data_IF_598363785184
#
_entry.id   IF_598363785184
#
_cell.length_a   1.000
_cell.length_b   1.000
_cell.length_c   1.000
_cell.angle_alpha   90.00
_cell.angle_beta   90.00
_cell.angle_gamma   90.00
#
_symmetry.space_group_name_H-M   'P 1'
#
loop_
_entity.id
_entity.type
_entity.pdbx_description
1 polymer ?
#
# COMPACT_ATOMS: atom_id res chain seq x y z
N UNK A 1 -13.85 0.98 -25.61
CA UNK A 1 -13.84 -0.23 -25.08
C UNK A 1 -14.31 -1.54 -25.61
N UNK A 2 -14.57 -1.04 -26.74
CA UNK A 2 -15.21 -2.77 -27.92
C UNK A 2 -13.91 -2.77 -28.63
N UNK A 3 -13.61 -1.88 -29.39
CA UNK A 3 -12.25 -2.13 -30.54
C UNK A 3 -11.07 -2.85 -29.82
N UNK A 4 -10.83 -2.03 -28.80
CA UNK A 4 -9.56 -2.59 -27.61
C UNK A 4 -9.96 -3.95 -27.39
N UNK A 5 -11.15 -4.61 -27.20
CA UNK A 5 -11.52 -6.00 -26.60
C UNK A 5 -11.24 -6.90 -28.06
N UNK A 6 -11.61 -6.16 -28.71
CA UNK A 6 -11.67 -6.84 -30.13
C UNK A 6 -10.55 -6.86 -30.88
N UNK A 7 -9.51 -6.51 -30.62
CA UNK A 7 -7.93 -6.19 -31.06
C UNK A 7 -6.94 -7.46 -30.34
N UNK A 8 -7.57 -7.81 -29.12
CA UNK A 8 -6.79 -8.48 -27.92
C UNK A 8 -6.70 -10.02 -28.62
N UNK A 9 -7.52 -10.98 -28.64
CA UNK A 9 -7.18 -12.23 -29.56
C UNK A 9 -6.19 -12.47 -30.41
N UNK A 10 -6.07 -11.39 -31.40
CA UNK A 10 -4.96 -11.67 -32.08
C UNK A 10 -3.66 -10.48 -32.41
N UNK A 11 -3.55 -9.93 -30.55
CA UNK A 11 -2.72 -9.47 -30.49
C UNK A 11 -1.19 -9.96 -30.11
N UNK A 12 0.13 -9.32 -30.98
CA UNK A 12 1.55 -9.53 -30.42
C UNK A 12 1.65 -8.93 -29.46
N UNK A 13 3.09 -9.26 -28.96
CA UNK A 13 3.52 -8.93 -27.61
C UNK A 13 3.48 -7.61 -27.24
N UNK A 14 3.92 -6.52 -28.70
CA UNK A 14 3.66 -5.09 -28.61
C UNK A 14 2.25 -4.68 -28.54
N UNK A 15 1.25 -5.31 -28.98
CA UNK A 15 0.24 -4.76 -28.94
C UNK A 15 -1.00 -4.59 -27.84
N UNK A 16 -0.17 -6.03 -27.37
CA UNK A 16 -0.63 -6.44 -26.06
C UNK A 16 -0.12 -5.03 -24.73
N UNK A 17 0.93 -4.79 -25.56
CA UNK A 17 1.28 -3.59 -24.60
C UNK A 17 0.22 -2.24 -24.64
N UNK A 18 0.07 -1.63 -25.69
CA UNK A 18 -0.84 -0.49 -25.90
C UNK A 18 -2.38 -1.00 -25.21
N UNK A 19 -2.83 -2.23 -25.83
CA UNK A 19 -4.03 -2.65 -24.90
C UNK A 19 -3.74 -2.40 -23.58
N UNK A 20 -2.85 -3.26 -22.92
CA UNK A 20 -3.25 -2.71 -21.09
C UNK A 20 -3.32 -1.33 -20.87
N UNK A 21 -2.01 -0.67 -21.59
CA UNK A 21 -2.11 0.78 -21.50
C UNK A 21 -3.27 1.74 -21.81
N UNK A 22 -4.25 1.48 -22.94
CA UNK A 22 -5.65 2.11 -23.19
C UNK A 22 -6.47 1.35 -22.37
N UNK A 23 -6.58 0.15 -21.48
CA UNK A 23 -7.21 0.09 -20.82
C UNK A 23 -7.24 0.89 -19.47
N UNK A 24 -6.23 0.51 -18.94
CA UNK A 24 -5.57 1.62 -18.03
C UNK A 24 -6.41 2.94 -18.18
N UNK A 25 -6.19 3.37 -19.06
CA UNK A 25 -6.64 5.07 -19.29
C UNK A 25 -8.44 5.01 -18.92
N UNK A 26 -8.60 3.78 -20.04
CA UNK A 26 -10.09 4.16 -19.80
C UNK A 26 -10.97 4.16 -18.50
N UNK A 27 -10.06 3.14 -18.00
CA UNK A 27 -10.51 2.56 -16.30
C UNK A 27 -10.39 3.73 -15.29
N UNK A 28 -9.44 4.15 -15.81
CA UNK A 28 -9.25 5.44 -14.66
C UNK A 28 -9.87 6.72 -15.12
N UNK A 29 -9.91 7.19 -16.42
CA UNK A 29 -11.03 7.87 -16.55
C UNK A 29 -12.52 7.73 -16.31
N UNK A 30 -12.85 6.41 -16.49
CA UNK A 30 -14.17 6.16 -15.62
C UNK A 30 -14.45 6.24 -14.19
N UNK A 31 -13.56 6.53 -13.16
CA UNK A 31 -12.98 6.25 -12.09
C UNK A 31 -13.11 8.02 -11.54
N UNK A 32 -11.98 8.89 -12.29
CA UNK A 32 -12.38 10.01 -12.06
C UNK A 32 -13.63 10.90 -12.43
N UNK A 33 -14.31 10.14 -13.61
CA UNK A 33 -15.95 10.54 -13.66
C UNK A 33 -16.97 10.16 -13.23
N UNK A 34 -16.62 8.59 -12.13
CA UNK A 34 -17.55 8.11 -11.13
C UNK A 34 -18.29 7.48 -12.03
N UNK A 35 -18.12 7.45 -13.27
CA UNK A 35 -19.07 6.76 -14.13
C UNK A 35 -18.40 5.63 -15.28
N UNK A 36 -19.81 4.91 -15.10
CA UNK A 36 -19.04 3.39 -16.18
C UNK A 36 -20.13 3.46 -17.34
N UNK A 37 -18.94 3.59 -18.59
CA UNK A 37 -20.07 3.83 -19.78
C UNK A 37 -21.04 2.17 -20.08
N UNK A 38 -22.12 2.48 -20.17
CA UNK A 38 -23.11 1.71 -20.69
C UNK A 38 -22.57 0.27 -21.38
N UNK A 39 -21.97 0.61 -22.26
CA UNK A 39 -21.21 -0.30 -23.23
C UNK A 39 -20.45 -1.22 -22.40
N UNK A 40 -19.76 -1.18 -21.58
CA UNK A 40 -18.71 -1.63 -20.86
C UNK A 40 -19.03 -2.80 -20.16
N UNK A 41 -19.02 -4.18 -20.59
CA UNK A 41 -18.84 -5.14 -19.89
C UNK A 41 -17.87 -5.33 -18.98
N UNK A 42 -17.78 -5.04 -17.54
CA UNK A 42 -16.72 -5.59 -16.78
C UNK A 42 -15.82 -6.26 -16.55
N UNK A 43 -17.07 -8.07 -16.80
CA UNK A 43 -16.46 -9.58 -16.94
C UNK A 43 -15.44 -9.60 -17.86
N UNK A 44 -16.28 -8.67 -19.14
CA UNK A 44 -15.35 -9.21 -20.10
C UNK A 44 -13.64 -8.00 -20.73
N UNK A 45 -14.10 -7.40 -19.96
CA UNK A 45 -12.70 -6.13 -19.81
C UNK A 45 -11.74 -7.45 -18.51
N UNK A 46 -12.38 -7.29 -17.21
CA UNK A 46 -11.66 -8.54 -16.51
C UNK A 46 -10.89 -9.68 -17.36
N UNK A 47 -11.76 -10.48 -17.94
CA UNK A 47 -11.53 -11.93 -18.92
C UNK A 47 -9.88 -11.34 -19.52
N UNK A 48 -10.01 -10.39 -20.50
CA UNK A 48 -9.07 -9.33 -21.11
C UNK A 48 -7.84 -8.93 -20.49
N UNK A 49 -8.00 -8.54 -19.18
CA UNK A 49 -7.27 -8.11 -18.27
C UNK A 49 -6.25 -8.77 -17.68
N UNK A 50 -7.03 -9.91 -17.08
CA UNK A 50 -6.48 -11.37 -16.73
C UNK A 50 -5.35 -12.18 -17.88
N UNK A 51 -6.34 -12.07 -18.73
CA UNK A 51 -5.41 -12.30 -19.91
C UNK A 51 -3.82 -12.24 -20.28
N UNK A 52 -3.85 -10.49 -20.22
CA UNK A 52 -2.81 -9.99 -20.00
C UNK A 52 -2.02 -10.23 -19.18
N UNK A 53 -2.08 -10.78 -17.62
CA UNK A 53 -1.82 -10.75 -17.05
C UNK A 53 -1.07 -12.19 -16.93
N UNK A 54 -2.01 -12.92 -17.45
CA UNK A 54 -1.83 -14.97 -17.34
C UNK A 54 -0.82 -15.13 -18.13
N UNK A 55 -0.59 -14.30 -19.13
CA UNK A 55 0.47 -14.48 -19.95
C UNK A 55 2.01 -14.34 -19.26
N UNK A 56 1.67 -14.01 -18.15
CA UNK A 56 3.03 -13.36 -16.73
C UNK A 56 2.87 -14.88 -16.04
N UNK A 57 2.42 -15.89 -16.39
CA UNK A 57 2.27 -17.17 -15.52
C UNK A 57 2.75 -18.27 -16.44
N UNK A 58 3.69 -17.88 -17.45
CA UNK A 58 3.75 -19.38 -17.90
C UNK A 58 5.56 -19.51 -16.93
N UNK A 59 5.52 -19.94 -15.78
CA UNK A 59 6.96 -20.71 -14.95
C UNK A 59 6.75 -19.83 -14.23
N UNK A 60 6.84 -19.63 -13.14
CA UNK A 60 7.87 -19.59 -12.31
C UNK A 60 9.67 -19.81 -13.01
N UNK A 61 9.80 -20.41 -13.58
CA UNK A 61 10.96 -20.78 -14.61
C UNK A 61 11.54 -19.42 -15.87
N UNK A 62 10.53 -18.37 -15.96
CA UNK A 62 10.56 -17.81 -17.36
C UNK A 62 12.26 -17.05 -16.58
N UNK A 63 13.15 -17.31 -17.20
CA UNK A 63 14.51 -16.87 -16.83
C UNK A 63 15.02 -15.50 -17.09
N UNK A 64 14.03 -15.02 -18.07
CA UNK A 64 14.19 -13.79 -19.08
C UNK A 64 13.17 -13.11 -19.27
N UNK A 65 12.53 -12.42 -18.31
CA UNK A 65 11.84 -10.91 -17.88
C UNK A 65 12.16 -9.65 -19.41
N UNK A 66 10.99 -9.18 -19.73
CA UNK A 66 11.70 -8.15 -20.75
C UNK A 66 11.37 -6.87 -19.93
N UNK A 67 11.64 -5.66 -20.47
CA UNK A 67 11.08 -4.52 -20.47
C UNK A 67 9.53 -3.95 -20.75
N UNK A 68 9.15 -4.75 -21.75
CA UNK A 68 7.77 -4.73 -22.62
C UNK A 68 6.77 -5.59 -22.04
N UNK A 69 7.92 -6.62 -20.95
CA UNK A 69 6.55 -7.33 -20.18
C UNK A 69 6.10 -6.99 -19.20
N UNK A 70 7.27 -5.88 -18.05
CA UNK A 70 6.79 -5.61 -17.28
C UNK A 70 5.90 -4.11 -17.32
N UNK A 71 6.11 -3.36 -18.30
CA UNK A 71 4.86 -2.97 -18.74
C UNK A 71 3.92 -3.02 -19.07
N UNK A 72 3.67 -3.92 -19.40
CA UNK A 72 2.33 -4.75 -19.49
C UNK A 72 1.40 -4.74 -18.93
N UNK A 73 2.31 -5.37 -17.17
CA UNK A 73 1.92 -5.93 -16.06
C UNK A 73 2.11 -4.66 -15.30
N UNK A 74 1.92 -3.31 -15.56
CA UNK A 74 2.15 -2.53 -14.58
C UNK A 74 0.85 -1.52 -15.03
N UNK A 75 0.11 -1.88 -16.21
CA UNK A 75 -0.89 -1.18 -16.68
C UNK A 75 -1.96 -2.21 -16.60
N UNK A 76 -2.00 -3.86 -16.87
CA UNK A 76 -2.75 -4.63 -16.20
C UNK A 76 -3.15 -4.98 -14.61
N UNK A 77 -2.44 -4.84 -13.66
CA UNK A 77 -2.25 -4.85 -12.64
C UNK A 77 -3.54 -3.63 -11.81
N UNK A 78 -2.86 -2.49 -12.60
CA UNK A 78 -3.46 -1.01 -12.25
C UNK A 78 -5.12 -1.29 -12.50
N UNK A 79 -4.94 -1.32 -14.16
CA UNK A 79 -6.35 -1.96 -14.50
C UNK A 79 -7.24 -2.79 -13.27
N UNK A 80 -7.00 -4.15 -13.28
CA UNK A 80 -7.58 -4.66 -12.65
C UNK A 80 -8.23 -4.05 -10.82
N UNK A 81 -6.91 -2.99 -10.73
CA UNK A 81 -7.63 -2.37 -9.12
C UNK A 81 -8.80 -1.55 -9.58
N UNK A 82 -8.68 -0.85 -11.21
CA UNK A 82 -9.43 0.42 -10.85
C UNK A 82 -10.73 -0.42 -11.25
N UNK A 83 -10.75 -1.59 -12.21
CA UNK A 83 -12.09 -2.54 -12.06
C UNK A 83 -13.28 -2.80 -10.87
N UNK A 84 -12.22 -2.94 -9.92
CA UNK A 84 -12.62 -3.35 -8.60
C UNK A 84 -13.13 -2.30 -8.05
N UNK A 85 -12.86 -0.78 -8.04
CA UNK A 85 -12.93 0.05 -7.56
C UNK A 85 -14.46 0.37 -8.18
N UNK A 86 -14.46 0.94 -9.14
CA UNK A 86 -15.32 0.35 -10.85
C UNK A 86 -16.56 -0.19 -10.37
N UNK A 87 -16.29 -1.17 -9.83
CA UNK A 87 -17.19 -2.68 -9.43
C UNK A 87 -17.82 -2.31 -7.83
N UNK A 88 -17.50 -1.49 -6.87
CA UNK A 88 -17.62 -1.41 -6.01
C UNK A 88 -18.96 -0.81 -5.89
N UNK A 89 -19.80 -0.48 -6.29
CA UNK A 89 -21.00 -0.19 -6.29
C UNK A 89 -22.30 -1.90 -7.08
N UNK A 90 -21.63 -2.64 -7.64
CA UNK A 90 -22.08 -4.00 -7.87
C UNK A 90 -21.48 -5.17 -7.10
N UNK A 91 -22.50 -5.55 -5.96
CA UNK A 91 -22.13 -6.69 -5.32
C UNK A 91 -21.94 -7.76 -6.21
N UNK A 92 -22.42 -8.30 -7.33
CA UNK A 92 -22.53 -9.81 -7.77
C UNK A 92 -21.16 -9.64 -8.35
N UNK A 93 -19.90 -8.94 -9.02
CA UNK A 93 -19.61 -8.41 -9.63
C UNK A 93 -18.00 -9.05 -8.77
N UNK A 94 -18.24 -8.35 -7.59
CA UNK A 94 -17.10 -8.68 -6.50
C UNK A 94 -16.60 -10.19 -6.18
N UNK A 95 -18.55 -10.57 -5.70
CA UNK A 95 -18.67 -12.26 -4.94
C UNK A 95 -17.98 -12.90 -6.33
N UNK A 96 -18.67 -12.53 -7.92
CA UNK A 96 -17.89 -13.81 -8.13
C UNK A 96 -16.60 -13.65 -8.68
N UNK A 97 -15.95 -12.82 -8.10
CA UNK A 97 -13.93 -12.50 -9.54
C UNK A 97 -13.08 -11.99 -7.88
N UNK A 98 -13.66 -11.92 -7.02
CA UNK A 98 -12.77 -11.12 -5.97
C UNK A 98 -11.44 -12.32 -5.24
N UNK A 99 -11.57 -13.82 -5.68
CA UNK A 99 -10.55 -14.63 -5.02
C UNK A 99 -9.81 -15.31 -6.58
N UNK A 100 -10.03 -14.78 -8.23
CA UNK A 100 -9.49 -14.81 -9.06
C UNK A 100 -8.74 -13.32 -9.00
N UNK A 101 -9.17 -12.19 -8.44
CA UNK A 101 -8.52 -10.81 -8.55
C UNK A 101 -7.21 -11.20 -7.08
N UNK A 102 -7.84 -10.96 -6.55
CA UNK A 102 -6.84 -11.63 -4.77
C UNK A 102 -5.66 -12.79 -5.76
N UNK A 103 -5.63 -13.56 -6.27
CA UNK A 103 -5.00 -14.57 -6.52
C UNK A 103 -3.99 -13.88 -7.61
N UNK A 104 -4.56 -12.99 -8.64
CA UNK A 104 -3.30 -12.46 -9.86
C UNK A 104 -2.14 -11.11 -8.95
N UNK A 105 -3.11 -10.49 -7.64
CA UNK A 105 -2.26 -9.77 -6.91
C UNK A 105 -0.71 -10.68 -6.22
N UNK A 106 -1.45 -11.76 -5.31
CA UNK A 106 -0.57 -12.43 -4.46
C UNK A 106 0.82 -13.24 -5.59
N UNK A 107 0.38 -13.62 -6.80
CA UNK A 107 1.27 -13.69 -8.09
C UNK A 107 2.30 -12.95 -8.59
N UNK A 108 1.55 -11.35 -8.24
CA UNK A 108 2.47 -10.14 -8.69
C UNK A 108 3.46 -9.90 -7.85
N UNK A 109 3.09 -10.03 -6.47
CA UNK A 109 3.96 -9.62 -5.38
C UNK A 109 4.45 -10.82 -4.89
N UNK A 110 4.51 -12.24 -5.17
CA UNK A 110 5.64 -13.09 -5.76
C UNK A 110 6.16 -13.09 -6.94
N UNK A 111 6.58 -12.29 -7.51
CA UNK A 111 7.06 -12.60 -8.72
C UNK A 111 8.58 -12.32 -8.48
N UNK A 112 9.48 -13.77 -9.19
CA UNK A 112 10.90 -13.70 -8.14
C UNK A 112 11.56 -12.80 -8.36
N UNK A 113 13.09 -12.20 -7.64
CA UNK A 113 13.77 -11.38 -7.83
C UNK A 113 14.97 -11.31 -9.13
N UNK A 114 14.39 -11.37 -10.28
CA UNK A 114 14.71 -11.38 -11.79
C UNK A 114 14.99 -9.64 -12.04
N UNK A 115 15.33 -9.26 -12.08
CA UNK A 115 15.96 -7.74 -12.86
C UNK A 115 14.79 -7.57 -14.05
N UNK A 116 13.81 -6.19 -13.46
CA UNK A 116 12.81 -5.70 -14.21
C UNK A 116 11.45 -6.54 -13.42
N UNK A 117 11.88 -7.30 -12.56
CA UNK A 117 10.43 -7.75 -12.00
C UNK A 117 9.57 -7.00 -10.90
N UNK A 118 10.59 -6.14 -10.35
CA UNK A 118 10.52 -5.23 -8.86
C UNK A 118 9.46 -3.74 -9.50
N UNK A 119 9.13 -3.98 -10.56
CA UNK A 119 8.39 -3.18 -11.17
C UNK A 119 7.05 -3.66 -11.05
N UNK A 120 6.69 -5.10 -11.38
CA UNK A 120 5.41 -5.62 -10.88
C UNK A 120 4.60 -5.80 -9.56
N UNK A 121 6.08 -5.93 -9.03
CA UNK A 121 6.00 -6.07 -7.42
C UNK A 121 5.73 -4.66 -6.83
N UNK A 122 6.25 -3.42 -7.02
CA UNK A 122 5.87 -2.16 -6.55
C UNK A 122 4.40 -1.81 -7.27
N UNK A 123 3.99 -1.92 -8.16
CA UNK A 123 3.09 -1.54 -9.10
C UNK A 123 1.46 -2.78 -8.30
N UNK A 124 2.01 -3.90 -8.14
CA UNK A 124 0.95 -4.51 -7.21
C UNK A 124 0.88 -4.12 -5.87
N UNK A 125 1.65 -3.86 -5.06
CA UNK A 125 1.92 -2.88 -3.71
C UNK A 125 1.16 -1.70 -3.78
N UNK A 126 1.59 -0.97 -4.66
CA UNK A 126 0.77 -0.18 -4.64
C UNK A 126 -0.61 0.13 -5.40
N UNK A 127 -1.26 -0.79 -6.14
CA UNK A 127 -2.54 -1.11 -6.49
C UNK A 127 -3.36 -1.34 -5.56
N UNK A 128 -2.48 -2.17 -4.74
CA UNK A 128 -3.43 -3.22 -3.48
C UNK A 128 -4.15 -2.05 -2.25
N UNK A 129 -3.89 -0.90 -2.51
CA UNK A 129 -4.54 -0.07 -2.04
C UNK A 129 -5.51 0.59 -2.47
N UNK A 130 -5.96 0.03 -3.53
CA UNK A 130 -7.60 0.36 -4.00
C UNK A 130 -8.01 -0.82 -3.97
N UNK A 131 -7.75 -2.01 -3.80
CA UNK A 131 -8.13 -3.45 -3.69
C UNK A 131 -8.97 -3.72 -2.03
N UNK A 132 -7.76 -3.51 -1.33
CA UNK A 132 -8.42 -3.38 0.55
C UNK A 132 -9.31 -2.64 0.74
N UNK A 133 -9.47 -1.47 0.22
CA UNK A 133 -11.02 -0.48 0.73
C UNK A 133 -12.10 -1.13 0.26
N UNK A 134 -12.36 -2.24 -0.67
CA UNK A 134 -13.14 -2.55 -1.52
C UNK A 134 -13.61 -4.22 -1.03
N UNK A 135 -12.86 -5.13 -0.73
CA UNK A 135 -13.11 -6.28 -0.33
C UNK A 135 -12.79 -6.60 0.79
N UNK A 136 -14.07 -7.19 1.61
CA UNK A 136 -14.08 -7.61 2.86
C UNK A 136 -13.05 -9.04 3.04
N UNK A 137 -12.83 -9.77 2.38
CA UNK A 137 -11.65 -10.69 2.62
C UNK A 137 -10.25 -10.27 2.18
N UNK A 138 -9.93 -9.10 2.25
CA UNK A 138 -8.19 -8.98 2.39
C UNK A 138 -7.48 -9.24 3.50
N UNK A 139 -7.55 -11.03 3.47
CA UNK A 139 -6.31 -11.18 4.66
C UNK A 139 -4.87 -11.40 4.11
N UNK A 140 -5.31 -12.64 3.08
CA UNK A 140 -4.17 -13.36 2.33
C UNK A 140 -3.79 -12.10 1.66
N UNK A 141 -4.10 -10.79 1.38
CA UNK A 141 -3.10 -9.92 0.47
C UNK A 141 -2.46 -9.14 1.44
N UNK A 142 -3.18 -8.25 2.59
CA UNK A 142 -2.58 -8.02 4.09
C UNK A 142 -1.60 -8.91 4.72
N UNK A 143 -1.12 -10.18 4.31
CA UNK A 143 -0.04 -10.82 5.28
C UNK A 143 0.70 -11.07 3.89
N UNK A 144 0.57 -11.03 2.49
CA UNK A 144 1.08 -10.83 1.87
C UNK A 144 2.19 -9.27 1.38
N UNK A 145 1.55 -8.57 1.54
CA UNK A 145 2.08 -7.03 1.85
C UNK A 145 2.98 -6.68 3.07
N UNK A 146 2.32 -7.15 4.07
CA UNK A 146 3.14 -7.39 5.07
C UNK A 146 4.96 -8.09 5.10
N UNK A 147 4.68 -9.24 4.31
CA UNK A 147 5.85 -9.85 3.71
C UNK A 147 6.66 -9.02 2.76
N UNK A 148 6.27 -8.40 1.26
CA UNK A 148 6.73 -7.59 1.04
C UNK A 148 7.46 -6.58 1.74
N UNK A 149 6.65 -5.79 2.74
CA UNK A 149 7.59 -4.64 3.26
C UNK A 149 8.71 -5.16 4.02
N UNK A 150 8.83 -6.39 4.71
CA UNK A 150 9.67 -6.38 5.88
C UNK A 150 11.25 -6.94 4.96
N UNK A 151 10.63 -7.96 3.85
CA UNK A 151 11.33 -8.78 3.40
C UNK A 151 12.01 -8.66 1.94
N UNK A 152 11.20 -7.43 1.13
CA UNK A 152 11.13 -7.37 -0.78
C UNK A 152 13.01 -6.78 -0.57
N UNK A 153 13.89 -7.16 -1.36
CA UNK A 153 15.23 -6.72 -1.82
C UNK A 153 14.60 -5.26 -2.15
N UNK A 154 13.70 -4.39 -2.78
CA UNK A 154 13.55 -3.39 -3.12
C UNK A 154 13.05 -2.34 -2.13
N UNK A 155 13.33 -1.63 -1.90
CA UNK A 155 12.74 -0.26 -1.24
C UNK A 155 11.24 0.18 -1.30
N UNK A 156 11.19 0.79 -2.98
CA UNK A 156 10.29 1.00 -3.38
C UNK A 156 9.23 -0.34 -3.56
N UNK A 157 9.40 -0.94 -3.34
CA UNK A 157 7.93 -2.32 -3.28
C UNK A 157 7.65 -1.86 -1.81
N UNK A 158 8.84 -1.88 -0.92
CA UNK A 158 8.24 -1.94 0.61
C UNK A 158 7.94 -0.61 1.07
N UNK A 159 8.01 0.14 0.32
CA UNK A 159 7.17 1.71 0.32
C UNK A 159 5.84 1.68 0.27
N UNK A 160 5.43 1.13 -1.06
CA UNK A 160 4.08 0.65 -1.41
C UNK A 160 3.39 -0.29 -0.56
N UNK A 161 4.02 -0.92 -0.23
CA UNK A 161 3.07 -2.28 0.88
C UNK A 161 2.85 -1.66 1.64
N UNK A 162 4.10 -0.91 2.68
CA UNK A 162 3.46 0.11 4.22
C UNK A 162 2.47 1.23 3.85
N UNK A 163 2.65 2.01 2.82
CA UNK A 163 1.23 2.72 2.61
C UNK A 163 -0.01 2.11 1.77
N UNK A 164 0.02 1.20 1.32
CA UNK A 164 -1.23 0.68 1.56
C UNK A 164 -1.47 -0.01 2.60
N UNK A 165 -0.92 -0.45 3.61
CA UNK A 165 -1.29 -1.47 4.64
C UNK A 165 -1.48 -0.35 5.79
N UNK A 166 -1.27 1.65 5.33
CA UNK A 166 -1.75 2.23 6.33
C UNK A 166 -2.59 2.55 5.91
N UNK A 167 -3.19 2.57 4.75
CA UNK A 167 -4.31 3.15 4.08
C UNK A 167 -5.73 2.26 4.74
N UNK A 168 -4.93 0.85 4.72
CA UNK A 168 -6.08 -0.22 4.98
C UNK A 168 -6.40 0.01 6.80
N UNK A 169 -5.28 0.40 7.32
CA UNK A 169 -5.75 0.77 8.86
C UNK A 169 -6.36 1.71 9.04
N UNK A 170 -6.66 3.04 8.05
CA UNK A 170 -7.55 3.99 8.52
C UNK A 170 -8.86 3.78 7.98
N UNK A 171 -9.06 2.50 7.02
CA UNK A 171 -10.31 2.07 6.35
C UNK A 171 -11.09 1.34 7.93
N UNK A 172 -10.21 1.40 9.02
CA UNK A 172 -10.98 0.37 9.97
C UNK A 172 -11.01 -1.00 9.47
N UNK A 173 -10.03 -1.89 9.37
CA UNK A 173 -10.06 -3.16 9.20
C UNK A 173 -10.28 -3.99 10.44
N UNK A 174 -10.44 -5.21 9.92
CA UNK A 174 -10.73 -6.71 10.86
C UNK A 174 -9.92 -6.50 11.90
N UNK A 175 -9.84 -6.72 12.83
CA UNK A 175 -9.15 -7.04 14.41
C UNK A 175 -7.71 -7.77 13.87
N UNK A 176 -8.12 -8.80 13.29
CA UNK A 176 -7.30 -9.66 12.78
C UNK A 176 -6.25 -9.31 12.12
N UNK A 177 -6.99 -8.39 10.76
CA UNK A 177 -5.36 -7.85 10.18
C UNK A 177 -5.24 -6.53 10.83
N UNK A 178 -5.43 -5.90 12.22
CA UNK A 178 -4.68 -5.47 12.57
C UNK A 178 -3.30 -5.59 13.49
N UNK A 179 -3.25 -7.24 13.84
CA UNK A 179 -2.67 -8.13 14.53
C UNK A 179 -1.61 -8.03 13.58
N UNK A 180 -2.65 -8.66 12.18
CA UNK A 180 -1.08 -8.90 11.41
C UNK A 180 -0.24 -7.83 10.99
N UNK A 181 -0.97 -6.47 10.45
CA UNK A 181 0.04 -5.57 10.36
C UNK A 181 1.02 -5.44 11.38
N UNK A 182 0.04 -5.04 12.59
CA UNK A 182 0.73 -5.20 14.45
C UNK A 182 2.31 -6.01 13.66
N UNK A 183 2.24 -6.73 13.80
CA UNK A 183 3.33 -8.11 13.82
C UNK A 183 4.11 -7.67 12.66
N UNK A 184 3.78 -7.24 11.82
CA UNK A 184 4.77 -6.63 10.68
C UNK A 184 5.60 -5.44 10.85
N UNK A 185 4.71 -4.34 11.43
CA UNK A 185 5.21 -3.34 11.93
C UNK A 185 6.49 -3.56 12.79
N UNK A 186 6.04 -4.51 14.02
CA UNK A 186 7.09 -4.26 15.22
C UNK A 186 8.33 -5.03 14.53
N UNK A 187 8.00 -6.15 13.76
CA UNK A 187 9.27 -6.98 12.86
C UNK A 187 9.75 -6.38 12.11
N UNK A 188 9.63 -5.10 11.55
CA UNK A 188 10.68 -4.00 10.58
C UNK A 188 11.50 -3.24 11.86
N UNK A 189 10.35 -2.50 12.77
CA UNK A 189 11.12 -1.55 13.65
C UNK A 189 12.22 -2.36 14.61
N UNK A 190 12.10 -4.07 14.45
CA UNK A 190 12.81 -4.55 15.65
C UNK A 190 14.27 -5.19 14.81
N UNK A 191 14.43 -4.53 13.52
CA UNK A 191 15.70 -4.44 12.69
C UNK A 191 16.57 -3.54 13.55
N UNK A 192 17.96 -3.74 13.01
CA UNK A 192 18.72 -2.52 13.36
C UNK A 192 19.10 -2.12 11.97
N UNK A 193 18.40 -1.07 11.64
CA UNK A 193 17.95 -0.08 9.96
C UNK A 193 19.45 0.65 9.94
N UNK A 194 20.36 1.16 10.60
CA UNK A 194 22.14 1.47 10.41
C UNK A 194 22.23 0.52 9.37
N UNK A 195 21.92 -0.78 9.07
CA UNK A 195 22.65 -1.47 8.39
C UNK A 195 22.00 -1.25 6.90
N UNK A 196 20.78 -0.81 6.88
CA UNK A 196 20.40 -0.42 5.37
C UNK A 196 21.19 0.59 5.14
N UNK A 197 21.26 1.96 5.97
CA UNK A 197 22.20 3.10 5.26
C UNK A 197 23.66 3.29 5.46
N UNK A 198 24.02 2.27 5.45
CA UNK A 198 25.91 2.31 5.33
C UNK A 198 26.03 2.36 3.64
N UNK A 199 24.94 1.38 2.75
CA UNK A 199 25.46 0.71 1.70
C UNK A 199 24.68 2.22 0.77
N UNK A 200 26.18 2.62 -0.46
CA UNK A 200 25.30 3.09 -1.47
C UNK A 200 24.60 2.48 -2.04
N UNK A 201 23.24 3.79 -2.04
CA UNK A 201 21.90 2.92 -2.96
C UNK A 201 22.10 4.68 -3.84
N UNK A 202 21.39 4.05 -5.20
CA UNK A 202 21.59 5.24 -5.89
C UNK A 202 20.02 5.94 -5.64
N UNK A 203 19.94 7.54 -5.42
CA UNK A 203 19.74 8.65 -4.88
C UNK A 203 18.11 8.91 -5.01
N UNK A 204 17.46 8.07 -5.91
CA UNK A 204 15.85 7.73 -6.15
C UNK A 204 15.71 7.01 -5.50
N UNK A 205 16.17 5.47 -5.49
CA UNK A 205 16.06 4.44 -3.96
C UNK A 205 16.24 5.04 -2.76
N UNK A 206 17.45 6.15 -2.66
CA UNK A 206 17.23 6.80 -1.08
C UNK A 206 15.75 7.10 -0.49
N UNK A 207 15.02 7.85 -1.66
CA UNK A 207 13.97 8.29 -0.89
C UNK A 207 12.84 7.30 -0.38
N UNK A 208 12.81 6.14 -1.09
CA UNK A 208 11.79 5.27 -0.48
C UNK A 208 12.60 4.36 0.49
N UNK A 209 13.88 3.77 0.74
CA UNK A 209 14.41 3.43 1.83
C UNK A 209 14.49 4.34 3.44
N UNK A 210 14.66 5.74 3.23
CA UNK A 210 14.32 6.96 4.40
C UNK A 210 12.99 6.85 4.85
N UNK A 211 11.99 6.67 4.06
CA UNK A 211 10.60 6.85 3.93
C UNK A 211 9.52 5.37 4.74
N UNK A 212 10.69 4.29 4.81
CA UNK A 212 10.17 2.97 5.47
C UNK A 212 9.68 3.00 6.93
N UNK A 213 10.86 3.34 7.67
CA UNK A 213 10.77 3.30 8.92
C UNK A 213 9.74 4.31 9.47
N UNK A 214 9.38 5.81 8.89
CA UNK A 214 8.46 6.17 8.89
C UNK A 214 6.59 5.53 8.79
N UNK A 215 6.85 4.84 7.94
CA UNK A 215 6.14 3.87 7.32
C UNK A 215 5.66 3.39 8.52
N UNK A 216 6.37 2.42 9.00
CA UNK A 216 6.53 1.61 9.94
C UNK A 216 5.85 1.94 11.65
N UNK A 217 6.56 3.10 11.93
CA UNK A 217 5.83 3.84 12.87
C UNK A 217 4.44 4.62 13.28
N UNK A 218 4.09 4.56 11.52
CA UNK A 218 2.57 5.29 11.42
C UNK A 218 1.65 3.58 11.91
N UNK A 219 2.24 2.45 11.42
CA UNK A 219 1.27 1.57 11.34
C UNK A 219 1.36 0.99 12.64
N UNK A 220 2.82 0.97 13.63
CA UNK A 220 2.42 0.79 14.45
C UNK A 220 2.01 1.75 15.67
N UNK A 221 1.76 3.24 15.42
CA UNK A 221 0.57 3.41 16.12
C UNK A 221 -0.30 3.65 15.98
N UNK A 222 -0.97 3.17 14.53
CA UNK A 222 -2.58 2.95 14.23
C UNK A 222 -2.96 1.29 14.43
N UNK A 223 -2.17 0.61 14.57
CA UNK A 223 -2.65 -0.74 14.74
C UNK A 223 -2.94 -0.38 16.43
N UNK A 224 -2.07 0.08 16.95
CA UNK A 224 -2.11 0.55 18.50
C UNK A 224 -3.28 1.10 19.20
N UNK A 225 -3.55 1.90 18.41
CA UNK A 225 -5.07 3.02 18.36
C UNK A 225 -6.40 1.75 17.98
N UNK A 226 -6.16 1.00 17.06
CA UNK A 226 -7.53 0.24 16.44
C UNK A 226 -7.52 -0.74 18.10
N UNK A 227 -6.22 -0.95 18.07
CA UNK A 227 -6.08 -2.21 19.10
C UNK A 227 -6.83 -1.76 20.59
N UNK A 228 -6.67 -0.67 21.20
CA UNK A 228 -7.18 0.29 21.79
C UNK A 228 -8.78 0.50 22.10
N UNK A 229 -9.16 0.72 20.68
CA UNK A 229 -10.84 1.35 20.02
C UNK A 229 -11.49 -0.22 20.53
N UNK A 230 -10.32 -1.37 19.90
CA UNK A 230 -11.09 -2.25 19.51
C UNK A 230 -11.59 -3.55 21.04
N UNK A 231 -11.09 -2.89 22.55
CA UNK A 231 -11.14 -3.70 23.51
C UNK A 231 -12.44 -3.56 23.76
N UNK A 232 -13.46 -2.91 23.70
CA UNK A 232 -15.06 -2.79 23.28
C UNK A 232 -15.57 -4.08 23.00
N UNK A 233 -14.84 -4.39 22.33
CA UNK A 233 -15.82 -5.60 20.61
C UNK A 233 -14.84 -7.17 21.05
N UNK A 234 -13.63 -6.99 21.22
CA UNK A 234 -12.91 -8.05 21.37
C UNK A 234 -11.59 -7.86 22.09
N UNK A 235 -11.97 -8.00 23.59
CA UNK A 235 -11.09 -7.41 24.72
C UNK A 235 -9.98 -8.02 24.52
N UNK A 236 -10.23 -9.90 24.25
CA UNK A 236 -8.76 -10.74 24.30
C UNK A 236 -7.71 -10.39 23.35
N UNK A 237 -8.62 -9.97 22.29
CA UNK A 237 -7.51 -9.73 20.46
C UNK A 237 -6.80 -8.30 21.39
N UNK A 238 -7.67 -7.52 21.50
CA UNK A 238 -6.93 -6.10 21.58
C UNK A 238 -6.11 -6.23 22.61
N UNK A 239 -6.17 -6.82 23.54
CA UNK A 239 -5.01 -6.99 24.84
C UNK A 239 -4.13 -7.82 24.62
N UNK A 240 -4.26 -8.89 23.93
CA UNK A 240 -2.90 -9.57 23.02
C UNK A 240 -2.31 -8.63 21.97
N UNK A 241 -2.62 -7.61 21.82
CA UNK A 241 -1.81 -6.80 20.70
C UNK A 241 -1.23 -5.94 21.53
N UNK A 242 -1.74 -4.95 21.87
CA UNK A 242 -1.16 -4.37 23.25
C UNK A 242 -0.02 -5.14 24.47
N UNK A 243 -0.28 -6.19 24.54
CA UNK A 243 0.85 -6.73 25.38
C UNK A 243 1.98 -7.07 24.12
N UNK A 244 2.09 -7.56 23.26
CA UNK A 244 2.64 -7.75 22.60
C UNK A 244 3.94 -6.00 21.83
N UNK A 245 3.32 -5.33 21.65
CA UNK A 245 4.07 -4.03 22.10
C UNK A 245 4.70 -3.83 22.92
N UNK A 246 4.16 -4.15 24.15
CA UNK A 246 4.70 -3.60 25.57
C UNK A 246 6.25 -4.61 25.62
N UNK A 247 5.83 -6.14 25.18
CA UNK A 247 6.87 -7.05 24.96
C UNK A 247 7.68 -6.55 24.75
N UNK A 248 7.91 -6.39 23.32
CA UNK A 248 9.04 -5.86 22.20
C UNK A 248 9.43 -4.64 22.41
N UNK A 249 8.90 -3.61 23.01
CA UNK A 249 9.86 -2.39 23.69
C UNK A 249 10.18 -2.71 24.95
N UNK A 250 9.92 -3.70 25.91
CA UNK A 250 10.84 -4.01 26.62
C UNK A 250 12.27 -4.80 26.32
N UNK A 251 12.59 -5.92 25.49
CA UNK A 251 12.74 -6.88 25.01
C UNK A 251 13.57 -6.82 24.24
N UNK A 252 13.27 -5.54 22.92
CA UNK A 252 14.54 -5.49 21.79
C UNK A 252 15.07 -4.16 22.15
N UNK A 253 16.25 -3.66 22.09
CA UNK A 253 16.64 -2.61 21.93
C UNK A 253 17.09 -2.02 20.63
N UNK A 254 16.63 -2.71 19.27
CA UNK A 254 16.49 -1.89 18.20
C UNK A 254 15.55 -0.87 17.79
N UNK A 255 14.41 -2.27 18.45
CA UNK A 255 12.57 -1.21 18.33
C UNK A 255 12.80 -0.02 19.50
N UNK A 256 13.50 0.03 20.43
CA UNK A 256 13.51 0.99 21.26
C UNK A 256 14.27 2.42 20.58
N UNK A 257 15.32 2.31 19.98
CA UNK A 257 16.21 3.14 19.33
C UNK A 257 15.36 3.53 18.01
N UNK A 258 14.70 2.79 17.24
CA UNK A 258 14.04 3.09 15.85
C UNK A 258 13.48 3.87 16.50
N UNK A 259 12.33 3.69 17.30
CA UNK A 259 10.88 4.73 17.79
C UNK A 259 11.69 6.08 18.58
N UNK A 260 12.58 5.74 19.21
CA UNK A 260 13.16 7.08 19.30
C UNK A 260 13.13 8.35 18.29
N UNK A 261 14.09 8.08 17.12
CA UNK A 261 14.58 8.22 15.74
C UNK A 261 13.15 8.88 14.63
N UNK A 262 11.75 8.32 15.54
CA UNK A 262 10.63 8.53 14.99
C UNK A 262 10.46 10.29 14.64
N UNK A 263 10.69 10.97 15.10
CA UNK A 263 10.83 12.83 14.70
C UNK A 263 11.75 12.43 13.32
N UNK A 264 13.16 12.31 13.69
CA UNK A 264 13.88 12.53 12.62
C UNK A 264 13.58 11.66 10.81
N UNK A 265 13.16 10.20 10.88
CA UNK A 265 12.13 9.44 10.17
C UNK A 265 10.94 10.70 9.36
N UNK A 266 10.34 10.71 10.52
CA UNK A 266 9.42 11.71 9.90
C UNK A 266 9.65 13.41 8.90
N UNK A 267 10.56 13.70 8.98
CA UNK A 267 11.15 14.39 8.66
C UNK A 267 12.11 14.34 7.39
N UNK A 268 13.18 13.21 7.39
CA UNK A 268 12.99 12.13 6.23
C UNK A 268 12.06 11.72 5.21
N UNK A 269 10.62 11.52 5.94
CA UNK A 269 9.37 11.45 5.03
C UNK A 269 9.25 12.78 4.18
N UNK A 270 8.71 13.11 4.87
CA UNK A 270 8.61 14.93 3.94
C UNK A 270 9.59 15.70 3.51
N UNK A 271 10.88 15.08 3.42
CA UNK A 271 11.45 15.60 2.17
C UNK A 271 11.46 14.57 1.14
N UNK A 272 10.84 13.02 1.08
CA UNK A 272 10.82 12.30 0.50
C UNK A 272 9.48 12.22 -0.21
N UNK A 273 8.76 12.98 0.15
CA UNK A 273 7.21 12.61 -0.22
C UNK A 273 6.89 12.99 -1.42
N UNK A 274 7.61 14.23 -2.06
CA UNK A 274 7.18 14.88 -3.76
C UNK A 274 7.57 13.05 -4.47
N UNK A 275 8.77 12.55 -4.07
CA UNK A 275 9.00 11.44 -5.17
C UNK A 275 8.28 10.27 -4.79
N UNK A 276 7.86 9.80 -3.08
CA UNK A 276 7.27 8.67 -3.25
C UNK A 276 5.60 8.63 -3.54
N UNK A 277 5.08 9.71 -3.63
CA UNK A 277 3.74 10.05 -3.59
C UNK A 277 3.47 10.82 -5.20
N UNK A 278 4.21 11.08 -5.54
CA UNK A 278 4.38 12.06 -7.20
C UNK A 278 3.48 13.01 -6.82
N UNK A 279 3.09 13.59 -6.29
CA UNK A 279 2.22 15.04 -5.39
C UNK A 279 2.88 15.96 -6.66
N UNK A 280 1.31 16.59 -7.47
CA UNK A 280 2.12 18.03 -8.36
C UNK A 280 2.92 18.73 -7.32
N UNK A 281 3.70 18.86 -7.93
CA UNK A 281 4.60 20.22 -7.63
C UNK A 281 3.75 20.90 -7.99
N UNK A 282 3.68 21.57 -7.05
CA UNK A 282 2.53 23.44 -6.63
C UNK A 282 2.36 23.93 -8.06
N UNK A 283 1.56 24.20 -8.80
CA UNK A 283 1.38 25.42 -9.87
C UNK A 283 1.23 25.06 -10.98
N UNK A 284 0.34 23.72 -11.35
CA UNK A 284 -0.70 23.72 -12.48
C UNK A 284 -1.84 23.50 -12.15
N UNK A 285 -2.72 24.51 -12.23
CA UNK A 285 -4.08 25.00 -12.03
C UNK A 285 -4.25 24.39 -13.46
N UNK A 286 -5.06 23.47 -13.92
CA UNK A 286 -5.34 22.69 -15.03
C UNK A 286 -6.11 21.32 -14.90
N UNK A 287 -7.46 21.20 -14.58
CA UNK A 287 -7.81 19.47 -14.26
C UNK A 287 -7.24 18.55 -15.83
N UNK A 288 -8.25 17.66 -14.94
CA UNK A 288 -8.08 16.06 -15.72
C UNK A 288 -7.94 16.50 -17.34
N UNK A 289 -7.72 16.20 -18.53
CA UNK A 289 -8.27 15.64 -19.21
C UNK A 289 -8.66 16.63 -20.36
N UNK A 290 -8.12 17.67 -20.72
CA UNK A 290 -7.89 19.27 -21.32
C UNK A 290 -6.77 19.65 -21.67
N UNK A 291 -5.82 18.79 -22.40
CA UNK A 291 -5.43 18.98 -23.79
C UNK A 291 -5.39 17.94 -25.15
N UNK A 292 -6.06 18.11 -25.80
CA UNK A 292 -5.65 17.61 -27.35
C UNK A 292 -5.68 19.68 -27.90
N UNK A 293 -5.12 19.44 -29.56
CA UNK A 293 -3.89 18.05 -30.70
C UNK A 293 -2.68 18.86 -30.75
N UNK A 294 -1.97 18.10 -30.46
CA UNK A 294 -0.30 18.62 -31.15
C UNK A 294 0.75 18.04 -30.64
N UNK A 295 0.52 17.29 -29.03
CA UNK A 295 1.54 16.23 -28.98
C UNK A 295 0.49 14.72 -28.09
N UNK A 296 1.53 13.68 -28.63
CA UNK A 296 1.13 12.85 -28.00
C UNK A 296 0.99 12.80 -26.74
N UNK A 297 -0.12 12.39 -25.72
CA UNK A 297 -1.28 12.99 -24.86
C UNK A 297 -0.04 11.92 -23.65
N UNK A 298 0.55 13.46 -23.20
CA UNK A 298 1.12 13.32 -22.13
C UNK A 298 0.49 12.75 -20.66
N UNK A 299 -0.30 11.82 -20.85
CA UNK A 299 -1.31 11.20 -19.77
C UNK A 299 -0.47 10.82 -18.53
N UNK A 300 -0.94 12.26 -17.50
CA UNK A 300 0.05 11.74 -16.15
C UNK A 300 -0.62 10.64 -15.45
N UNK A 301 0.02 9.62 -14.79
CA UNK A 301 -0.48 8.41 -14.09
C UNK A 301 -0.55 8.92 -12.72
N UNK A 302 -0.49 10.48 -12.39
CA UNK A 302 -0.51 10.88 -10.52
C UNK A 302 -1.68 10.08 -10.16
N UNK A 303 -2.86 9.97 -10.98
CA UNK A 303 -3.99 9.08 -9.92
C UNK A 303 -3.30 8.02 -9.72
N UNK A 304 -2.73 7.31 -10.12
CA UNK A 304 -2.07 6.14 -9.28
C UNK A 304 -2.39 6.44 -7.93
N UNK A 305 -2.05 7.60 -7.36
CA UNK A 305 -1.14 7.73 -6.14
C UNK A 305 -2.45 8.55 -5.40
N UNK A 306 -3.26 8.90 -5.92
CA UNK A 306 -4.47 9.90 -5.40
C UNK A 306 -5.17 9.52 -3.95
N UNK A 307 -4.90 8.26 -3.78
CA UNK A 307 -5.20 7.15 -2.46
C UNK A 307 -3.73 7.88 -1.44
N UNK A 308 -3.11 7.76 -2.16
CA UNK A 308 -1.38 7.83 -1.32
C UNK A 308 -1.33 9.29 -0.88
N UNK A 309 -2.23 10.23 -1.57
CA UNK A 309 -2.21 11.64 -1.57
C UNK A 309 -3.11 11.81 -0.28
N UNK A 310 -3.63 11.06 0.09
CA UNK A 310 -4.20 11.54 1.49
C UNK A 310 -3.47 10.66 2.93
N UNK A 311 -2.48 10.39 2.97
CA UNK A 311 -1.46 9.91 3.93
C UNK A 311 -1.11 11.43 4.19
N UNK A 312 -0.55 12.21 3.00
CA UNK A 312 -0.18 13.51 3.23
C UNK A 312 1.30 13.59 3.86
N UNK A 313 1.87 12.75 3.54
CA UNK A 313 3.32 12.64 3.63
C UNK A 313 4.55 14.23 3.44
N UNK A 314 3.94 14.78 3.01
CA UNK A 314 4.45 16.42 2.71
C UNK A 314 4.23 16.80 4.26
N UNK A 315 3.53 16.57 5.09
CA UNK A 315 2.90 16.97 6.70
C UNK A 315 3.35 15.89 7.40
N UNK A 316 4.33 15.02 7.17
CA UNK A 316 4.62 13.57 8.03
C UNK A 316 4.58 14.29 9.36
N UNK A 317 5.24 14.95 9.81
CA UNK A 317 5.38 15.61 11.32
C UNK A 317 4.30 15.94 11.72
N UNK A 318 3.42 16.40 11.15
CA UNK A 318 2.25 16.99 12.23
C UNK A 318 1.16 15.28 12.10
N UNK A 319 1.30 14.70 10.96
CA UNK A 319 0.66 13.47 11.26
C UNK A 319 1.41 12.41 12.18
N UNK A 320 2.36 12.46 12.14
CA UNK A 320 3.65 11.62 13.37
C UNK A 320 2.94 12.35 14.83
N UNK A 321 2.88 13.32 14.90
CA UNK A 321 2.18 14.53 16.25
C UNK A 321 0.44 13.93 16.49
N UNK A 322 -0.14 14.30 15.43
CA UNK A 322 -1.63 13.75 15.36
C UNK A 322 -1.89 12.50 15.95
N UNK A 323 -1.21 11.54 15.40
CA UNK A 323 -0.94 10.03 15.32
C UNK A 323 -0.56 9.75 16.99
N UNK A 324 0.35 10.37 17.94
CA UNK A 324 1.14 10.00 18.77
C UNK A 324 0.04 10.78 20.12
N UNK A 325 -0.83 11.77 19.89
CA UNK A 325 -1.51 12.61 20.70
C UNK A 325 -3.16 11.50 20.51
N UNK A 326 -3.55 10.89 19.93
CA UNK A 326 -4.43 10.25 19.30
C UNK A 326 -4.32 9.40 19.98
N UNK A 327 -2.94 8.05 20.00
CA UNK A 327 -2.89 6.86 20.51
C UNK A 327 -2.55 7.33 22.00
N UNK A 328 -2.07 8.79 22.48
CA UNK A 328 -2.45 9.04 24.01
C UNK A 328 -3.83 9.42 24.24
N UNK A 329 -4.43 9.58 24.07
CA UNK A 329 -6.42 9.76 24.19
C UNK A 329 -6.76 8.56 24.73
N UNK A 330 -6.56 7.62 23.49
CA UNK A 330 -7.20 6.24 23.42
C UNK A 330 -6.43 5.52 24.96
N UNK A 331 -5.04 5.77 25.44
CA UNK A 331 -4.94 5.00 26.24
C UNK A 331 -5.43 5.40 27.63
N UNK A 332 -5.96 7.04 27.49
CA UNK A 332 -6.24 7.70 28.63
C UNK A 332 -7.78 7.08 29.05
N UNK A 333 -8.36 6.83 27.81
CA UNK A 333 -10.18 6.49 27.74
C UNK A 333 -9.86 5.15 28.19
N UNK A 334 -8.84 4.05 27.53
CA UNK A 334 -9.13 2.70 28.23
C UNK A 334 -8.38 2.41 30.23
N UNK A 335 -7.60 3.60 30.37
CA UNK A 335 -7.13 3.72 31.71
C UNK A 335 -8.38 3.95 32.05
N UNK A 336 -9.64 4.98 31.82
CA UNK A 336 -11.01 5.18 33.01
C UNK A 336 -11.66 4.48 33.14
N UNK A 337 -11.77 3.35 31.54
CA UNK A 337 -12.73 2.40 31.35
C UNK A 337 -12.44 1.14 32.42
N UNK A 338 -10.86 1.08 32.85
CA UNK A 338 -10.25 0.07 33.73
C UNK A 338 -10.53 -1.07 33.16
N UNK A 339 -9.59 -0.94 31.59
CA UNK A 339 -9.98 -2.32 30.84
C UNK A 339 -8.08 -2.49 30.54
N UNK A 340 -7.10 -1.75 31.27
CA UNK A 340 -5.60 -2.20 31.52
C UNK A 340 -5.05 -2.50 32.81
N UNK A 341 -4.17 -3.12 32.73
CA UNK A 341 -3.36 -3.71 33.62
C UNK A 341 -2.46 -2.91 34.07
N UNK A 342 -1.85 -1.77 35.42
CA UNK A 342 -0.84 -1.62 35.23
C UNK A 342 0.65 -1.38 35.12
N UNK A 343 0.55 -2.76 34.42
CA UNK A 343 2.02 -3.17 33.51
C UNK A 343 1.57 -2.53 32.19
N UNK A 344 0.71 -2.59 31.35
CA UNK A 344 0.24 -2.23 29.92
C UNK A 344 0.36 -0.71 30.14
N UNK A 345 -0.64 -0.42 31.14
CA UNK A 345 -0.47 1.30 31.35
C UNK A 345 1.12 1.96 31.10
N UNK A 346 2.20 1.34 32.38
CA UNK A 346 3.28 1.49 32.47
C UNK A 346 4.24 1.41 30.88
N UNK A 347 3.61 0.33 29.80
CA UNK A 347 4.43 0.15 28.85
C UNK A 347 3.80 0.94 27.96
N UNK A 348 2.75 1.15 28.13
CA UNK A 348 1.93 1.94 26.69
C UNK A 348 2.28 3.72 26.87
N UNK A 349 2.28 4.22 28.26
CA UNK A 349 3.39 5.43 28.44
C UNK A 349 4.30 5.31 27.96
N UNK A 350 5.36 4.25 28.40
CA UNK A 350 6.95 4.55 27.77
C UNK A 350 6.69 4.49 26.39
N UNK A 351 5.99 3.67 25.52
CA UNK A 351 5.58 3.86 23.85
C UNK A 351 5.32 5.19 23.51
N UNK A 352 4.77 5.95 24.45
CA UNK A 352 4.21 7.70 23.96
C UNK A 352 5.63 8.56 24.22
N UNK A 353 6.11 8.02 25.34
CA UNK A 353 7.16 8.73 26.14
C UNK A 353 8.54 8.50 24.94
N UNK A 354 9.19 7.51 24.85
CA UNK A 354 9.89 6.86 23.70
C UNK A 354 9.59 7.47 22.11
N UNK A 355 8.27 8.23 21.69
CA UNK A 355 8.49 8.50 20.52
C UNK A 355 8.01 10.00 20.42
N UNK A 356 7.77 10.44 21.44
CA UNK A 356 8.22 12.35 22.03
C UNK A 356 9.50 12.59 22.01
N UNK A 357 10.67 12.39 22.55
CA UNK A 357 11.82 12.18 22.76
C UNK A 357 12.30 12.57 21.70
N UNK A 358 12.30 12.77 20.69
CA UNK A 358 13.29 13.15 19.28
C UNK A 358 13.23 14.22 18.89
#
# INVERSE_FOLDING_TARGET
MKIILQMYPSATARVACEVAYCLEICTLKALTLQDIPEDWSLPSILQVVIGLSARLFPDAQNKTWTGQDGYRCEHAVQTLANLVELASKSSDFLASHCSLILSVFYACLHTTNISGAEKIRWNAALASSRLLRRISNGNALVDVLCEAFNTDPYFKVRAYAGLSLLLQLLCGPSIQQTSSILNCSLQFLSTDLRHYFTKPVAADALQYQVVCPYIAGRLLLQAGILSLRGLGQDLKEGLRNLNRIVEELEENEALSENLKNSWQYAKDAKVAAPVVVKGNAGGITGGGLARMPKQPMVISFAERYSLLQTLNLGEAIDELSGAVKTFEIEVRIAISASLLTPGLVQGLTRLIHVMTIG
#
